data_IF_381790790335
#
_entry.id   IF_381790790335
#
_cell.length_a   1.000
_cell.length_b   1.000
_cell.length_c   1.000
_cell.angle_alpha   90.00
_cell.angle_beta   90.00
_cell.angle_gamma   90.00
#
_symmetry.space_group_name_H-M   'P 1'
#
loop_
_entity.id
_entity.type
_entity.pdbx_description
1 polymer ?
#
# COMPACT_ATOMS: atom_id res chain seq x y z
N UNK A 1 10.90 15.33 -44.90
CA UNK A 1 9.86 14.96 -44.52
C UNK A 1 9.63 13.71 -44.14
N UNK A 2 9.79 13.01 -45.26
CA UNK A 2 9.95 11.93 -44.92
C UNK A 2 11.30 10.88 -44.02
N UNK A 3 12.08 11.54 -43.69
CA UNK A 3 13.28 11.07 -42.92
C UNK A 3 12.97 11.64 -41.37
N UNK A 4 12.32 12.84 -41.37
CA UNK A 4 12.36 13.28 -39.83
C UNK A 4 10.97 12.44 -39.40
N UNK A 5 10.03 11.91 -40.17
CA UNK A 5 8.70 11.45 -39.65
C UNK A 5 9.80 10.29 -39.20
N UNK A 6 10.36 9.55 -39.72
CA UNK A 6 10.90 8.28 -39.90
C UNK A 6 11.53 8.12 -38.49
N UNK A 7 12.69 9.07 -38.35
CA UNK A 7 13.33 9.61 -37.33
C UNK A 7 12.28 10.00 -35.88
N UNK A 8 11.23 10.55 -36.13
CA UNK A 8 10.54 10.48 -35.03
C UNK A 8 9.92 9.39 -34.23
N UNK A 9 9.51 8.82 -35.24
CA UNK A 9 8.69 7.41 -34.96
C UNK A 9 9.65 6.52 -34.75
N UNK A 10 11.01 6.00 -34.94
CA UNK A 10 11.87 5.48 -34.57
C UNK A 10 12.64 6.16 -33.63
N UNK A 11 12.41 7.56 -32.82
CA UNK A 11 12.89 8.02 -31.47
C UNK A 11 11.74 7.23 -30.66
N UNK A 12 10.23 7.83 -30.77
CA UNK A 12 9.27 7.33 -30.11
C UNK A 12 8.34 5.53 -29.94
N UNK A 13 8.76 5.16 -31.26
CA UNK A 13 9.46 3.52 -31.07
C UNK A 13 10.30 2.81 -30.17
N UNK A 14 11.33 3.57 -30.27
CA UNK A 14 12.55 3.23 -29.22
C UNK A 14 12.17 3.86 -27.62
N UNK A 15 11.72 4.81 -27.73
CA UNK A 15 11.05 5.25 -26.13
C UNK A 15 10.06 4.51 -25.69
N UNK A 16 9.51 4.11 -26.55
CA UNK A 16 7.89 2.98 -25.98
C UNK A 16 8.88 1.80 -25.75
N UNK A 17 9.73 1.12 -26.58
CA UNK A 17 10.25 -0.31 -26.76
C UNK A 17 11.38 -0.03 -25.30
N UNK A 18 12.02 1.15 -25.16
CA UNK A 18 12.51 1.17 -23.50
C UNK A 18 11.52 1.30 -22.62
N UNK A 19 10.55 1.96 -22.40
CA UNK A 19 9.70 1.81 -21.45
C UNK A 19 8.93 0.56 -21.26
N UNK A 20 9.01 -0.54 -22.30
CA UNK A 20 8.34 -1.59 -22.23
C UNK A 20 8.97 -2.78 -22.10
N UNK A 21 10.12 -2.50 -22.35
CA UNK A 21 11.91 -3.40 -21.90
C UNK A 21 12.13 -3.32 -20.77
N UNK A 22 12.08 -1.59 -20.21
CA UNK A 22 12.76 -0.96 -19.27
C UNK A 22 12.11 -1.12 -17.92
N UNK A 23 11.26 -2.11 -18.01
CA UNK A 23 9.92 -2.03 -16.57
C UNK A 23 10.17 -3.36 -16.14
N UNK A 24 11.47 -3.98 -16.39
CA UNK A 24 12.25 -4.90 -15.10
C UNK A 24 12.85 -3.69 -14.89
N UNK A 25 13.35 -3.40 -13.23
CA UNK A 25 13.93 -2.74 -12.63
C UNK A 25 14.18 -1.29 -12.98
N UNK A 26 12.97 -0.52 -13.14
CA UNK A 26 13.32 0.76 -12.36
C UNK A 26 13.09 0.42 -10.95
N UNK A 27 14.12 -0.15 -10.21
CA UNK A 27 14.50 0.40 -9.02
C UNK A 27 14.95 1.64 -8.88
N UNK A 28 13.76 2.16 -8.10
CA UNK A 28 14.07 3.79 -7.75
C UNK A 28 15.18 3.80 -7.20
N UNK A 29 16.77 3.98 -8.20
CA UNK A 29 17.92 4.58 -7.70
C UNK A 29 17.79 6.01 -7.55
N UNK A 30 17.23 6.26 -6.71
CA UNK A 30 17.11 7.52 -5.56
C UNK A 30 16.48 6.81 -4.35
N UNK A 31 18.07 6.90 -3.74
CA UNK A 31 18.09 6.46 -2.17
C UNK A 31 17.23 7.88 -1.39
N UNK A 32 15.54 7.45 -1.48
CA UNK A 32 15.16 8.51 -0.43
C UNK A 32 15.11 7.57 0.25
N UNK A 33 16.11 7.54 1.29
CA UNK A 33 16.31 6.92 2.63
C UNK A 33 14.95 7.11 3.32
N UNK A 34 14.05 5.76 3.10
CA UNK A 34 12.62 6.02 4.01
C UNK A 34 13.13 6.76 5.41
N UNK A 35 12.46 8.15 5.65
CA UNK A 35 12.27 8.54 6.99
C UNK A 35 11.71 7.99 7.77
N UNK A 36 12.18 6.97 8.24
CA UNK A 36 11.59 5.80 9.47
C UNK A 36 11.10 6.73 10.74
N UNK A 37 11.57 7.43 10.93
CA UNK A 37 11.12 8.87 12.00
C UNK A 37 9.71 9.04 11.89
N UNK A 38 8.75 8.68 10.52
CA UNK A 38 7.87 9.07 10.39
C UNK A 38 6.59 7.91 10.27
N UNK A 39 7.47 6.81 10.65
CA UNK A 39 6.36 5.25 10.77
C UNK A 39 5.49 5.48 12.14
N UNK A 40 5.86 5.84 13.08
CA UNK A 40 5.48 6.38 14.26
C UNK A 40 4.93 7.69 14.72
N UNK A 41 4.73 8.71 13.90
CA UNK A 41 4.68 9.78 14.17
C UNK A 41 3.37 10.29 15.07
N UNK A 42 2.53 9.19 14.98
CA UNK A 42 1.48 9.93 15.81
C UNK A 42 1.31 9.10 17.66
N UNK A 43 1.91 7.96 17.30
CA UNK A 43 2.78 8.01 18.96
C UNK A 43 3.45 8.60 19.91
N UNK A 44 3.03 7.91 20.99
CA UNK A 44 3.56 9.26 22.62
C UNK A 44 4.01 8.19 23.05
N UNK A 45 5.43 8.12 23.56
CA UNK A 45 5.72 7.49 25.04
C UNK A 45 4.75 7.74 26.08
N UNK A 46 4.71 6.28 27.15
CA UNK A 46 4.26 7.12 28.32
C UNK A 46 4.14 8.12 28.97
N UNK A 47 6.26 8.36 29.08
CA UNK A 47 6.58 9.44 29.75
C UNK A 47 5.80 10.89 29.31
N UNK A 48 5.20 10.93 28.81
CA UNK A 48 5.11 12.54 27.53
C UNK A 48 3.39 12.64 27.57
N UNK A 49 2.96 11.48 29.18
CA UNK A 49 1.71 11.86 29.20
C UNK A 49 1.95 12.04 30.97
N UNK A 50 3.16 12.36 31.31
CA UNK A 50 3.30 12.97 32.62
C UNK A 50 3.21 14.54 32.68
N UNK A 51 2.80 15.47 33.67
CA UNK A 51 2.85 16.70 33.84
C UNK A 51 4.12 17.33 33.66
N UNK A 52 3.84 18.45 32.19
CA UNK A 52 4.55 19.26 31.67
C UNK A 52 6.14 19.83 33.29
N UNK A 53 5.49 20.10 33.98
CA UNK A 53 6.11 20.81 34.77
C UNK A 53 7.59 19.82 35.34
N UNK A 54 6.92 18.53 35.63
CA UNK A 54 7.89 17.67 36.29
C UNK A 54 8.56 16.63 34.60
N UNK A 55 8.44 17.37 33.64
CA UNK A 55 9.49 16.70 32.31
C UNK A 55 10.21 17.64 32.15
N UNK A 56 11.52 17.37 31.60
CA UNK A 56 12.85 17.85 31.36
C UNK A 56 13.62 17.07 30.23
N UNK A 57 13.89 18.34 28.93
CA UNK A 57 14.04 17.91 28.49
C UNK A 57 15.69 17.65 28.86
N UNK A 58 16.61 16.18 27.79
CA UNK A 58 17.91 16.13 27.64
C UNK A 58 18.38 17.00 26.85
N UNK A 59 19.67 17.92 27.69
CA UNK A 59 20.60 18.41 26.52
C UNK A 59 21.26 17.69 25.38
N UNK A 60 21.57 17.96 24.25
CA UNK A 60 22.27 17.13 23.78
C UNK A 60 23.94 16.88 24.02
N UNK A 61 24.40 17.63 25.30
CA UNK A 61 25.60 18.05 26.12
C UNK A 61 25.12 15.96 27.03
N UNK A 62 24.48 16.18 27.89
CA UNK A 62 24.23 14.90 28.44
C UNK A 62 23.77 13.81 27.54
N UNK A 63 23.07 13.81 26.65
CA UNK A 63 22.83 12.80 25.33
C UNK A 63 24.03 12.39 24.79
N UNK A 64 25.41 12.78 24.81
CA UNK A 64 26.37 12.52 24.24
C UNK A 64 27.31 11.77 25.09
N UNK A 65 27.23 12.80 26.56
CA UNK A 65 28.67 12.10 27.87
C UNK A 65 27.64 10.59 28.12
N UNK A 66 26.44 10.52 27.86
CA UNK A 66 25.61 9.08 28.41
C UNK A 66 25.65 8.27 27.31
N UNK A 67 26.58 8.67 25.98
CA UNK A 67 26.24 7.74 24.96
C UNK A 67 25.13 6.87 24.92
N UNK A 68 24.23 8.36 24.53
CA UNK A 68 22.60 7.85 24.06
C UNK A 68 22.47 7.57 23.10
N UNK A 69 23.44 8.20 22.21
CA UNK A 69 23.51 8.62 20.70
C UNK A 69 24.55 7.96 20.18
N UNK A 70 24.12 7.28 19.16
CA UNK A 70 24.71 5.92 18.24
C UNK A 70 26.05 6.72 17.70
N UNK A 71 27.20 6.65 18.03
CA UNK A 71 28.88 7.32 17.12
C UNK A 71 28.56 6.00 16.57
N UNK A 72 29.47 6.20 14.89
CA UNK A 72 29.98 5.25 13.91
C UNK A 72 30.64 4.16 14.37
N UNK A 73 29.47 3.25 14.36
CA UNK A 73 29.96 1.45 14.65
C UNK A 73 30.06 0.81 16.17
N UNK A 74 29.69 2.18 16.76
CA UNK A 74 28.91 1.61 18.24
C UNK A 74 27.47 1.32 18.75
N UNK A 75 27.28 0.82 19.65
CA UNK A 75 25.81 0.47 19.88
C UNK A 75 25.73 1.65 21.46
N UNK A 76 24.30 2.04 20.76
CA UNK A 76 24.64 3.38 22.18
C UNK A 76 23.84 2.68 23.49
N UNK A 77 24.20 3.19 24.79
CA UNK A 77 23.78 2.95 25.42
C UNK A 77 22.22 2.19 25.41
N UNK A 78 21.13 3.15 25.07
CA UNK A 78 19.84 2.39 24.86
C UNK A 78 19.90 1.30 23.64
N UNK A 79 20.35 1.08 22.78
CA UNK A 79 20.31 0.07 22.04
C UNK A 79 20.65 -1.05 22.73
N UNK A 80 21.67 -1.43 23.72
CA UNK A 80 22.12 -1.95 24.49
C UNK A 80 20.98 -2.59 25.52
N UNK A 81 20.39 -1.26 26.35
CA UNK A 81 19.72 -1.25 27.13
C UNK A 81 18.13 -2.03 26.90
N UNK A 82 17.48 -1.38 25.35
CA UNK A 82 16.33 -2.11 24.86
C UNK A 82 16.66 -3.07 23.53
N UNK A 83 17.52 -3.75 23.70
CA UNK A 83 17.68 -4.82 22.80
C UNK A 83 16.67 -4.92 21.70
N UNK A 84 16.46 -3.95 20.82
CA UNK A 84 14.95 -3.87 19.83
C UNK A 84 15.55 -5.06 18.82
N UNK A 85 14.37 -5.49 18.32
CA UNK A 85 14.51 -6.72 17.42
C UNK A 85 14.21 -6.38 16.04
N UNK A 86 13.15 -5.53 15.91
CA UNK A 86 12.50 -5.03 14.41
C UNK A 86 12.78 -3.47 14.64
N UNK A 87 12.65 -3.08 13.44
CA UNK A 87 12.82 -1.79 12.84
C UNK A 87 12.13 -0.94 13.82
N UNK A 88 10.77 -1.53 14.27
CA UNK A 88 9.68 -0.15 15.06
C UNK A 88 10.22 -0.27 16.22
N UNK A 89 11.00 -0.88 16.86
CA UNK A 89 11.97 -0.62 18.54
C UNK A 89 12.59 -0.08 18.05
N UNK A 90 13.46 -0.48 17.00
CA UNK A 90 15.10 0.75 16.82
C UNK A 90 14.47 1.60 16.40
N UNK A 91 13.55 2.59 15.60
CA UNK A 91 13.34 3.73 15.29
C UNK A 91 12.67 4.70 16.94
N UNK A 92 11.98 4.17 17.64
CA UNK A 92 11.25 4.01 18.85
C UNK A 92 12.66 4.88 19.69
N UNK A 93 14.11 4.20 19.92
CA UNK A 93 14.63 4.91 20.79
C UNK A 93 15.41 6.05 20.81
N UNK A 94 15.11 7.05 19.22
CA UNK A 94 15.21 8.35 19.38
C UNK A 94 14.24 8.88 20.49
N UNK A 95 13.08 8.47 20.58
CA UNK A 95 12.21 9.17 21.80
C UNK A 95 11.77 9.24 22.50
N UNK A 96 13.25 7.76 22.97
CA UNK A 96 13.74 7.78 24.81
C UNK A 96 14.52 8.91 24.76
N UNK A 97 15.19 9.18 24.49
CA UNK A 97 16.18 10.44 24.48
C UNK A 97 16.14 11.55 24.79
N UNK A 98 14.78 12.18 24.30
CA UNK A 98 14.56 13.54 23.79
C UNK A 98 14.09 14.00 25.59
N UNK A 99 13.66 13.68 26.29
CA UNK A 99 13.35 13.22 27.93
C UNK A 99 13.39 13.00 28.90
N UNK A 100 13.67 13.25 30.20
CA UNK A 100 13.32 12.83 31.24
C UNK A 100 12.19 12.97 32.63
N UNK A 101 12.37 12.41 33.53
CA UNK A 101 11.10 12.49 34.33
C UNK A 101 11.35 12.69 36.06
N UNK A 102 11.21 13.65 36.67
CA UNK A 102 11.30 13.40 37.89
C UNK A 102 10.14 13.38 38.91
N UNK A 103 8.75 12.70 37.99
CA UNK A 103 7.79 12.42 38.90
C UNK A 103 7.81 10.96 39.26
N UNK A 104 7.74 10.89 40.76
CA UNK A 104 8.15 9.71 41.63
C UNK A 104 7.18 8.63 41.32
N UNK A 105 5.80 9.05 41.36
CA UNK A 105 4.84 7.88 40.57
C UNK A 105 4.47 7.43 39.36
N UNK A 106 5.44 8.10 38.50
CA UNK A 106 5.38 7.31 37.07
C UNK A 106 6.31 6.57 37.24
N UNK A 107 7.80 6.59 37.78
CA UNK A 107 8.72 5.82 37.67
C UNK A 107 8.22 4.67 38.72
N UNK A 108 8.07 4.89 40.04
CA UNK A 108 7.36 3.26 40.07
C UNK A 108 6.42 2.51 39.73
N UNK A 109 5.21 3.16 38.74
CA UNK A 109 4.40 2.55 38.02
C UNK A 109 5.17 2.11 36.68
N UNK A 110 6.21 2.49 36.20
CA UNK A 110 7.18 2.09 35.57
C UNK A 110 7.60 0.86 35.63
N UNK A 111 8.47 0.76 36.71
CA UNK A 111 8.98 -0.02 37.33
C UNK A 111 8.28 -1.56 37.56
N UNK A 112 6.65 -1.43 37.75
CA UNK A 112 5.38 -2.20 37.62
C UNK A 112 5.50 -2.39 36.67
N UNK A 113 5.00 -1.50 35.62
CA UNK A 113 4.68 -2.18 33.98
C UNK A 113 5.94 -3.04 33.58
N UNK A 114 7.55 -2.50 33.73
CA UNK A 114 8.01 -3.42 33.27
C UNK A 114 8.58 -4.69 34.04
N UNK A 115 8.27 -4.74 35.28
CA UNK A 115 8.12 -6.19 36.06
C UNK A 115 6.88 -7.13 36.31
N UNK A 116 5.52 -6.49 35.99
CA UNK A 116 4.77 -7.45 35.38
C UNK A 116 4.27 -7.61 34.32
N UNK A 117 4.45 -6.99 33.03
CA UNK A 117 4.42 -6.69 32.01
C UNK A 117 5.02 -8.22 31.04
N UNK A 118 3.90 -9.30 30.56
CA UNK A 118 5.00 -10.25 29.70
C UNK A 118 4.31 -9.55 28.33
N UNK A 119 5.35 -9.04 27.61
CA UNK A 119 4.91 -8.34 26.09
C UNK A 119 4.62 -9.94 25.59
N UNK A 120 4.02 -9.64 24.51
CA UNK A 120 3.42 -10.74 23.63
C UNK A 120 4.77 -10.92 22.82
N UNK A 121 5.03 -12.21 21.69
CA UNK A 121 5.83 -12.00 20.74
C UNK A 121 5.56 -11.46 19.79
N UNK A 122 6.77 -10.44 19.08
CA UNK A 122 6.23 -9.70 17.81
C UNK A 122 5.51 -9.98 16.60
N UNK A 123 4.74 -9.36 15.77
CA UNK A 123 4.22 -10.24 14.72
C UNK A 123 5.37 -10.45 13.95
N UNK A 124 6.46 -9.76 14.13
CA UNK A 124 7.56 -10.34 12.90
C UNK A 124 7.96 -11.67 12.68
N UNK A 125 8.06 -12.00 14.67
CA UNK A 125 8.43 -13.35 15.05
C UNK A 125 7.28 -14.56 14.51
N UNK A 126 6.11 -14.78 14.16
CA UNK A 126 5.30 -15.49 14.49
C UNK A 126 4.61 -15.81 12.40
N UNK A 127 4.71 -13.76 11.86
CA UNK A 127 3.56 -13.88 10.44
C UNK A 127 4.36 -14.58 9.65
N UNK A 128 5.65 -14.96 8.98
CA UNK A 128 6.27 -14.65 8.33
C UNK A 128 6.65 -13.55 7.38
N UNK A 129 6.35 -12.41 7.87
CA UNK A 129 6.35 -11.10 7.24
C UNK A 129 7.61 -10.79 7.85
N UNK A 130 8.77 -10.07 6.80
CA UNK A 130 9.72 -9.56 7.95
C UNK A 130 9.27 -7.94 8.05
N UNK A 131 10.24 -7.50 8.84
CA UNK A 131 9.71 -6.20 9.32
C UNK A 131 10.12 -5.20 7.85
N UNK A 132 11.19 -5.12 7.28
CA UNK A 132 11.40 -4.88 5.87
C UNK A 132 10.13 -4.63 5.08
N UNK A 133 9.65 -5.84 4.56
CA UNK A 133 8.30 -5.93 4.25
C UNK A 133 7.28 -5.48 4.66
N UNK A 134 6.80 -5.64 5.56
CA UNK A 134 6.22 -4.64 6.37
C UNK A 134 6.45 -3.44 5.91
N UNK A 135 7.33 -2.43 6.24
CA UNK A 135 7.99 -1.45 5.84
C UNK A 135 7.45 -0.71 4.58
N UNK A 136 7.87 -1.38 3.89
CA UNK A 136 7.78 -1.79 2.45
C UNK A 136 6.09 -1.61 1.47
N UNK A 137 5.26 -2.35 2.01
CA UNK A 137 3.86 -2.48 1.91
C UNK A 137 3.51 -0.88 2.32
N UNK A 138 3.94 -0.52 3.66
CA UNK A 138 3.42 0.74 4.27
C UNK A 138 3.64 1.58 3.27
N UNK A 139 4.89 2.10 2.86
CA UNK A 139 5.33 2.93 1.86
C UNK A 139 4.87 2.57 0.43
N UNK A 140 4.62 1.63 0.39
CA UNK A 140 3.93 1.64 -1.18
C UNK A 140 2.52 2.01 -0.92
N UNK A 141 1.41 1.81 0.07
CA UNK A 141 0.39 2.21 0.13
C UNK A 141 0.30 3.62 0.61
N UNK A 142 0.92 4.39 1.16
CA UNK A 142 1.43 5.65 1.19
C UNK A 142 2.25 6.68 0.44
N UNK A 143 2.42 6.69 -0.93
CA UNK A 143 2.72 7.20 -1.90
C UNK A 143 2.06 8.45 -2.23
N UNK A 144 2.89 9.06 -3.06
CA UNK A 144 2.19 10.49 -3.25
C UNK A 144 0.42 9.95 -4.15
N UNK A 145 -0.14 10.71 -3.63
CA UNK A 145 -1.64 10.10 -4.18
C UNK A 145 -1.83 10.31 -5.62
N UNK A 146 -1.35 11.21 -6.64
CA UNK A 146 -1.09 10.88 -7.63
C UNK A 146 -0.52 9.80 -8.39
N UNK A 147 0.39 9.55 -8.05
CA UNK A 147 0.98 8.34 -8.57
C UNK A 147 0.59 6.97 -7.88
N UNK A 148 -0.27 7.13 -6.30
CA UNK A 148 -1.10 6.14 -5.93
C UNK A 148 -2.35 6.08 -6.99
N UNK A 149 -2.75 6.70 -7.62
CA UNK A 149 -4.18 6.53 -8.21
C UNK A 149 -3.84 6.31 -9.67
N UNK A 150 -2.54 6.66 -10.43
CA UNK A 150 -2.31 6.21 -11.31
C UNK A 150 -2.06 4.82 -11.61
N UNK A 151 -1.34 4.39 -10.60
CA UNK A 151 -0.84 2.90 -10.15
C UNK A 151 -1.41 2.28 -10.08
N UNK A 152 -2.65 2.40 -9.39
CA UNK A 152 -3.74 1.10 -9.22
C UNK A 152 -5.20 1.72 -10.11
N UNK A 153 -4.91 2.73 -10.85
CA UNK A 153 -6.16 2.62 -11.95
C UNK A 153 -7.13 3.04 -11.21
N UNK A 154 -7.31 3.98 -10.29
CA UNK A 154 -8.24 5.06 -9.91
C UNK A 154 -8.53 6.01 -10.65
N UNK A 155 -9.83 7.24 -10.52
CA UNK A 155 -10.13 7.95 -10.76
C UNK A 155 -9.08 9.09 -10.42
N UNK A 156 -8.51 9.71 -11.53
CA UNK A 156 -7.61 10.68 -11.31
C UNK A 156 -8.31 12.16 -11.51
N UNK A 157 -9.43 12.50 -11.96
CA UNK A 157 -10.17 13.58 -11.90
C UNK A 157 -11.08 13.85 -10.67
N UNK A 158 -10.25 14.85 -9.34
CA UNK A 158 -11.06 15.07 -8.40
C UNK A 158 -12.71 15.22 -8.60
N UNK A 159 -13.16 15.66 -9.48
CA UNK A 159 -14.85 15.93 -9.47
C UNK A 159 -15.37 14.63 -9.49
N UNK A 160 -14.71 13.51 -10.02
CA UNK A 160 -15.16 12.05 -10.05
C UNK A 160 -14.50 11.38 -9.10
N UNK A 161 -13.66 11.83 -8.16
CA UNK A 161 -13.03 10.97 -6.92
C UNK A 161 -13.80 10.30 -6.17
N UNK A 162 -14.73 10.36 -5.60
CA UNK A 162 -15.85 10.12 -4.94
C UNK A 162 -16.43 8.75 -4.98
N UNK A 163 -16.06 8.53 -6.72
CA UNK A 163 -16.69 7.18 -7.29
C UNK A 163 -15.41 5.91 -6.74
N UNK A 164 -14.20 6.09 -6.60
CA UNK A 164 -13.00 5.89 -6.05
C UNK A 164 -13.86 4.62 -4.57
N UNK A 165 -14.49 5.33 -3.81
CA UNK A 165 -15.35 4.86 -3.06
C UNK A 165 -16.20 3.62 -2.91
N UNK A 166 -16.53 3.83 -4.06
CA UNK A 166 -17.80 2.81 -4.48
C UNK A 166 -17.63 1.75 -5.31
N UNK A 167 -17.72 0.40 -4.65
CA UNK A 167 -16.94 -0.66 -4.75
C UNK A 167 -17.69 -1.47 -6.25
N UNK A 168 -18.71 -0.95 -6.65
CA UNK A 168 -19.69 -1.33 -7.67
C UNK A 168 -19.26 -0.71 -8.87
N UNK A 169 -18.83 0.56 -8.42
CA UNK A 169 -18.34 1.35 -9.73
C UNK A 169 -16.78 0.73 -9.91
N UNK A 170 -15.49 0.77 -8.85
CA UNK A 170 -14.21 0.07 -9.38
C UNK A 170 -14.34 -1.50 -9.68
N UNK A 171 -15.84 -1.84 -9.46
CA UNK A 171 -15.85 -3.52 -9.96
C UNK A 171 -16.17 -3.25 -11.08
N UNK A 172 -17.05 -2.96 -11.93
CA UNK A 172 -17.22 -2.70 -13.28
C UNK A 172 -16.31 -1.88 -14.06
N UNK A 173 -15.07 -1.14 -13.79
CA UNK A 173 -13.70 -0.71 -13.84
C UNK A 173 -12.93 -1.86 -14.21
N UNK A 174 -12.98 -2.44 -12.94
CA UNK A 174 -12.02 -3.61 -13.16
C UNK A 174 -12.61 -4.55 -14.15
N UNK A 175 -13.85 -4.81 -14.49
CA UNK A 175 -14.18 -6.21 -15.50
C UNK A 175 -14.03 -5.56 -16.85
N UNK A 176 -14.03 -4.17 -17.24
CA UNK A 176 -13.70 -3.32 -18.38
C UNK A 176 -12.99 -3.03 -18.65
N UNK A 177 -11.43 -3.44 -17.90
CA UNK A 177 -10.00 -3.17 -17.74
C UNK A 177 -9.46 -4.57 -17.95
N UNK A 178 -10.10 -6.05 -17.45
CA UNK A 178 -9.79 -7.10 -17.68
C UNK A 178 -10.32 -7.42 -19.08
N UNK A 179 -11.72 -6.90 -19.82
CA UNK A 179 -12.44 -7.43 -20.74
C UNK A 179 -11.90 -6.42 -22.06
N UNK A 180 -11.14 -5.90 -21.53
CA UNK A 180 -10.40 -5.37 -23.16
C UNK A 180 -10.23 -5.42 -24.20
N UNK A 181 -9.08 -6.59 -24.09
CA UNK A 181 -8.35 -7.70 -25.27
C UNK A 181 -9.94 -8.01 -25.76
N UNK A 182 -10.66 -8.89 -25.50
CA UNK A 182 -11.86 -9.07 -25.20
C UNK A 182 -12.57 -8.40 -26.34
N UNK A 183 -12.88 -7.03 -25.95
CA UNK A 183 -13.88 -6.35 -26.49
C UNK A 183 -12.79 -5.70 -27.11
N UNK A 184 -11.70 -5.34 -27.55
CA UNK A 184 -10.35 -5.09 -28.81
C UNK A 184 -10.68 -6.01 -30.03
N UNK A 185 -10.96 -7.08 -29.54
CA UNK A 185 -10.91 -8.67 -30.71
C UNK A 185 -12.41 -8.29 -31.47
N UNK A 186 -13.10 -8.31 -30.25
CA UNK A 186 -14.55 -8.25 -31.05
C UNK A 186 -15.05 -7.01 -32.00
N UNK A 187 -14.30 -5.59 -31.66
CA UNK A 187 -14.61 -4.30 -32.19
C UNK A 187 -14.96 -4.24 -33.50
N UNK A 188 -14.34 -5.22 -34.68
CA UNK A 188 -14.51 -5.30 -35.79
C UNK A 188 -15.61 -6.40 -36.38
N UNK A 189 -16.13 -7.16 -35.32
CA UNK A 189 -17.65 -7.98 -35.72
C UNK A 189 -18.36 -7.18 -35.23
N UNK A 190 -18.34 -6.37 -33.98
CA UNK A 190 -19.68 -5.25 -33.47
C UNK A 190 -19.96 -4.47 -34.73
N UNK A 191 -19.20 -3.62 -35.37
CA UNK A 191 -19.15 -2.50 -36.03
C UNK A 191 -19.94 -3.52 -37.59
N UNK A 192 -19.35 -4.81 -37.60
CA UNK A 192 -19.84 -5.46 -38.77
C UNK A 192 -21.83 -5.25 -38.58
N UNK A 193 -21.70 -6.01 -37.40
CA UNK A 193 -23.19 -6.66 -36.43
C UNK A 193 -24.26 -5.46 -36.57
N UNK A 194 -23.64 -3.93 -35.97
CA UNK A 194 -24.28 -3.11 -35.50
C UNK A 194 -25.30 -2.07 -36.59
N UNK A 195 -24.91 -1.71 -37.83
CA UNK A 195 -25.52 -1.43 -38.57
C UNK A 195 -27.11 -2.11 -38.80
N UNK A 196 -26.81 -3.53 -38.95
CA UNK A 196 -27.90 -4.36 -39.15
C UNK A 196 -28.62 -4.43 -38.30
N UNK A 197 -28.41 -4.56 -37.01
CA UNK A 197 -29.27 -4.22 -35.86
C UNK A 197 -29.94 -2.83 -36.31
N UNK A 198 -29.72 -2.25 -36.38
CA UNK A 198 -30.10 -0.34 -36.21
C UNK A 198 -30.93 -0.55 -37.41
N UNK A 199 -30.74 -1.25 -38.98
CA UNK A 199 -31.51 -0.83 -39.84
C UNK A 199 -32.56 -1.99 -39.52
N UNK A 200 -32.61 -3.01 -39.18
CA UNK A 200 -34.08 -3.84 -38.67
C UNK A 200 -34.73 -3.23 -37.63
N UNK A 201 -34.13 -2.13 -36.83
CA UNK A 201 -35.13 -2.09 -35.46
C UNK A 201 -35.95 -0.81 -35.76
N UNK A 202 -35.84 -0.04 -37.30
CA UNK A 202 -35.91 0.87 -37.97
C UNK A 202 -37.12 0.08 -39.23
N UNK A 203 -37.35 -0.94 -39.09
CA UNK A 203 -38.14 -1.69 -39.72
C UNK A 203 -38.10 -1.85 -40.99
N UNK A 204 -37.01 -1.48 -41.85
CA UNK A 204 -36.84 -1.52 -42.87
C UNK A 204 -36.49 -3.02 -43.14
N UNK A 205 -37.01 -3.54 -44.40
CA UNK A 205 -37.32 -5.42 -44.11
C UNK A 205 -36.14 -5.69 -44.89
N UNK A 206 -34.57 -5.76 -44.56
CA UNK A 206 -33.72 -6.22 -45.46
C UNK A 206 -33.36 -7.36 -44.60
N UNK A 207 -33.12 -8.60 -46.00
CA UNK A 207 -32.85 -9.85 -45.46
C UNK A 207 -31.37 -9.98 -45.28
N UNK A 208 -30.85 -10.87 -44.65
CA UNK A 208 -29.77 -11.33 -43.65
C UNK A 208 -28.67 -11.20 -45.24
N UNK A 209 -29.17 -12.18 -46.62
CA UNK A 209 -28.10 -12.54 -47.68
C UNK A 209 -27.67 -10.80 -48.12
N UNK A 210 -29.26 -10.06 -48.07
CA UNK A 210 -28.95 -8.55 -48.93
C UNK A 210 -28.10 -7.83 -47.98
N UNK A 211 -28.49 -8.03 -46.80
CA UNK A 211 -27.15 -7.38 -45.94
C UNK A 211 -25.68 -7.54 -46.00
N UNK A 212 -25.35 -8.93 -45.83
CA UNK A 212 -23.89 -9.48 -46.24
C UNK A 212 -23.49 -8.92 -47.62
N UNK A 213 -24.26 -8.89 -48.63
CA UNK A 213 -24.15 -8.44 -50.17
C UNK A 213 -23.39 -6.91 -49.89
N UNK A 214 -24.46 -6.32 -49.61
CA UNK A 214 -24.38 -4.79 -49.12
C UNK A 214 -22.74 -4.16 -48.09
N UNK A 215 -23.07 -5.25 -47.50
CA UNK A 215 -21.49 -5.24 -46.66
C UNK A 215 -20.28 -5.59 -46.87
N UNK A 216 -20.23 -6.60 -47.97
CA UNK A 216 -18.83 -7.16 -48.97
C UNK A 216 -18.71 -6.13 -49.97
N UNK A 217 -19.82 -5.05 -50.46
CA UNK A 217 -19.99 -4.09 -51.25
C UNK A 217 -19.24 -2.63 -50.55
N UNK A 218 -19.38 -2.53 -49.36
CA UNK A 218 -18.79 -1.61 -48.32
C UNK A 218 -17.16 -2.00 -47.51
N UNK A 219 -16.76 -3.19 -47.57
CA UNK A 219 -15.90 -4.03 -46.62
C UNK A 219 -15.06 -3.91 -48.49
N UNK A 220 -15.39 -4.19 -49.85
CA UNK A 220 -14.70 -3.91 -50.79
C UNK A 220 -13.68 -2.61 -50.77
N UNK A 221 -14.47 -1.50 -50.28
CA UNK A 221 -13.99 -0.02 -50.11
C UNK A 221 -13.11 0.25 -48.99
N UNK A 222 -13.23 -0.51 -47.76
CA UNK A 222 -12.69 -0.74 -46.68
C UNK A 222 -11.71 -1.04 -46.80
N UNK A 223 -10.61 -1.29 -45.54
CA UNK A 223 -9.12 -1.25 -45.75
C UNK A 223 -9.04 -2.80 -45.73
N UNK A 224 -9.95 -3.75 -44.46
CA UNK A 224 -10.12 -4.82 -44.60
C UNK A 224 -10.91 -5.60 -45.88
N UNK A 225 -11.78 -5.58 -46.56
CA UNK A 225 -12.20 -5.83 -47.84
C UNK A 225 -11.47 -5.66 -48.83
N UNK A 226 -10.92 -4.77 -49.04
CA UNK A 226 -9.75 -4.12 -50.19
C UNK A 226 -8.16 -5.67 -49.66
N UNK A 227 -8.25 -5.98 -48.84
CA UNK A 227 -7.69 -7.23 -48.00
C UNK A 227 -7.89 -8.13 -48.67
N UNK A 228 -9.17 -8.61 -48.74
CA UNK A 228 -9.80 -10.17 -48.79
C UNK A 228 -9.84 -10.37 -50.73
N UNK A 229 -10.33 -8.79 -50.89
CA UNK A 229 -10.62 -8.84 -52.99
C UNK A 229 -9.36 -8.57 -53.47
N UNK A 230 -8.44 -8.01 -52.99
CA UNK A 230 -7.35 -7.72 -53.99
C UNK A 230 -5.90 -8.32 -53.76
N UNK A 231 -6.08 -9.55 -53.45
CA UNK A 231 -4.76 -9.71 -52.94
C UNK A 231 -3.93 -10.58 -54.38
N UNK A 232 -4.36 -10.27 -55.48
CA UNK A 232 -3.94 -10.77 -56.50
C UNK A 232 -3.60 -9.40 -57.35
N UNK A 233 -4.14 -7.95 -57.00
CA UNK A 233 -3.64 -6.87 -57.77
C UNK A 233 -3.10 -5.37 -57.36
N UNK A 234 -2.45 -5.72 -55.83
CA UNK A 234 -2.54 -4.80 -55.00
C UNK A 234 -1.29 -4.01 -55.42
N UNK A 235 -0.71 -2.44 -55.54
CA UNK A 235 -0.11 -1.81 -55.70
C UNK A 235 0.76 -1.93 -54.26
N UNK A 236 1.99 -1.49 -54.66
CA UNK A 236 3.17 -1.72 -53.86
C UNK A 236 2.67 -1.07 -52.40
N UNK A 237 2.53 0.22 -52.48
CA UNK A 237 1.70 1.07 -51.79
C UNK A 237 0.43 0.59 -50.41
N UNK A 238 -0.13 0.36 -51.16
CA UNK A 238 -1.41 0.09 -50.85
C UNK A 238 -1.00 -1.33 -50.09
N UNK A 239 -0.17 -1.98 -50.50
CA UNK A 239 -0.15 -3.07 -49.56
C UNK A 239 0.78 -2.78 -48.12
N UNK A 240 1.74 -2.35 -48.39
CA UNK A 240 2.16 -1.57 -47.01
C UNK A 240 1.61 -0.58 -45.96
N UNK A 241 0.43 0.09 -46.62
CA UNK A 241 -0.66 0.35 -45.71
C UNK A 241 -1.44 -0.69 -45.16
N UNK A 242 -1.88 -1.38 -46.34
CA UNK A 242 -2.47 -2.95 -45.37
C UNK A 242 -1.29 -3.57 -44.29
N UNK A 243 -0.29 -3.87 -44.96
CA UNK A 243 0.17 -4.71 -43.04
C UNK A 243 0.42 -3.58 -42.41
N UNK A 244 0.38 -2.16 -42.25
CA UNK A 244 0.98 -1.17 -41.24
C UNK A 244 -0.27 -1.68 -40.36
N UNK A 245 -1.52 -1.18 -41.29
CA UNK A 245 -2.97 -0.87 -40.30
C UNK A 245 -3.45 -2.66 -39.47
N UNK A 246 -2.59 -3.67 -40.19
CA UNK A 246 -3.09 -5.28 -39.83
C UNK A 246 -1.83 -4.96 -38.53
N UNK A 247 -0.84 -4.64 -38.65
CA UNK A 247 0.24 -4.58 -37.48
C UNK A 247 0.04 -4.25 -35.89
N UNK A 248 -0.69 -2.46 -36.77
CA UNK A 248 -1.18 -1.53 -35.73
C UNK A 248 -2.78 -2.37 -34.86
N UNK A 249 -3.11 -3.06 -35.46
CA UNK A 249 -4.71 -4.04 -34.98
C UNK A 249 -4.12 -5.07 -34.07
N UNK A 250 -3.19 -5.54 -34.63
CA UNK A 250 -2.14 -7.02 -33.50
C UNK A 250 -1.62 -6.00 -32.61
N UNK A 251 -0.60 -5.28 -32.40
CA UNK A 251 0.03 -4.25 -31.54
C UNK A 251 -1.29 -3.96 -30.55
N UNK A 252 -2.26 -3.08 -31.08
CA UNK A 252 -3.41 -2.56 -30.26
C UNK A 252 -3.95 -4.18 -29.35
N UNK A 253 -4.12 -4.91 -29.43
CA UNK A 253 -4.45 -6.22 -28.88
C UNK A 253 -3.21 -6.80 -27.99
N UNK A 254 -2.12 -6.68 -28.39
CA UNK A 254 -1.19 -6.85 -27.70
C UNK A 254 -1.14 -6.05 -26.40
N UNK A 255 -1.01 -4.94 -26.65
CA UNK A 255 -0.60 -3.67 -25.90
C UNK A 255 -2.25 -4.37 -24.80
N UNK A 256 -3.35 -4.79 -24.94
CA UNK A 256 -4.45 -4.54 -24.30
C UNK A 256 -4.31 -6.09 -23.42
N UNK A 257 -3.55 -6.80 -24.09
CA UNK A 257 -3.38 -7.82 -22.70
C UNK A 257 -2.23 -7.65 -21.75
N UNK A 258 -1.21 -7.17 -22.55
CA UNK A 258 -0.33 -6.99 -21.52
C UNK A 258 -0.74 -5.87 -20.50
N UNK A 259 -1.59 -4.67 -20.12
CA UNK A 259 -2.57 -3.84 -19.68
C UNK A 259 -3.36 -4.97 -18.58
N UNK A 260 -4.11 -5.81 -19.57
CA UNK A 260 -5.16 -6.66 -18.50
C UNK A 260 -3.91 -7.21 -17.79
N UNK A 261 -2.56 -8.06 -18.55
CA UNK A 261 -1.72 -8.58 -17.16
C UNK A 261 -1.07 -8.28 -16.17
N UNK A 262 -0.61 -6.73 -16.65
CA UNK A 262 -0.24 -5.41 -15.03
C UNK A 262 -1.68 -5.68 -14.38
N UNK A 263 -2.77 -5.41 -14.54
CA UNK A 263 -3.79 -4.72 -13.87
C UNK A 263 -3.91 -6.17 -12.74
N UNK A 264 -4.22 -7.13 -13.09
CA UNK A 264 -4.51 -8.65 -12.89
C UNK A 264 -3.37 -8.77 -11.57
N UNK A 265 -1.94 -8.55 -11.93
CA UNK A 265 -0.65 -8.76 -11.06
C UNK A 265 -0.67 -7.36 -9.68
N UNK A 266 -1.34 -6.08 -10.58
CA UNK A 266 -1.13 -5.35 -9.09
C UNK A 266 -2.54 -5.92 -8.39
N UNK A 267 -3.48 -6.11 -8.69
CA UNK A 267 -4.86 -6.63 -8.37
C UNK A 267 -4.03 -7.84 -6.58
N UNK A 268 -3.39 -8.89 -7.61
CA UNK A 268 -2.61 -9.86 -6.67
C UNK A 268 -2.17 -9.30 -5.50
N UNK A 269 -0.97 -8.50 -6.04
CA UNK A 269 -0.25 -7.68 -4.88
C UNK A 269 -1.31 -6.66 -3.63
N UNK A 270 -2.17 -6.17 -4.55
CA UNK A 270 -3.27 -5.30 -3.20
C UNK A 270 -3.59 -6.57 -2.09
N UNK A 271 -3.90 -7.40 -2.80
CA UNK A 271 -4.99 -8.22 -1.78
C UNK A 271 -3.82 -9.40 -0.80
N UNK A 272 -2.59 -9.52 -1.34
CA UNK A 272 -1.01 -9.78 -0.51
C UNK A 272 -0.72 -8.56 0.64
N UNK A 273 -1.30 -7.47 0.10
CA UNK A 273 -0.64 -6.12 1.25
C UNK A 273 -1.89 -5.73 2.39
N UNK A 274 -3.46 -6.32 1.60
CA UNK A 274 -4.63 -6.31 2.96
C UNK A 274 -4.40 -7.43 3.61
N UNK A 275 -3.93 -8.43 3.68
CA UNK A 275 -3.55 -9.51 4.13
C UNK A 275 -2.61 -9.46 4.77
N UNK A 276 -1.47 -8.89 5.16
CA UNK A 276 -0.36 -8.27 6.04
C UNK A 276 -0.90 -7.59 6.89
N UNK A 277 -1.78 -6.48 6.28
CA UNK A 277 -2.35 -5.56 7.07
C UNK A 277 -3.57 -6.50 8.22
N UNK A 278 -4.40 -6.83 7.59
CA UNK A 278 -4.74 -7.43 8.06
C UNK A 278 -4.93 -8.04 9.40
N UNK A 279 -3.72 -9.09 9.38
CA UNK A 279 -2.89 -10.01 10.06
C UNK A 279 -2.37 -8.95 11.31
N UNK A 280 -1.55 -8.46 11.02
CA UNK A 280 -0.60 -7.00 11.76
C UNK A 280 -1.96 -6.32 12.44
N UNK A 281 -3.03 -6.06 11.92
CA UNK A 281 -4.20 -5.52 12.75
C UNK A 281 -4.75 -6.52 14.11
N UNK A 282 -4.78 -7.65 13.31
CA UNK A 282 -5.46 -8.45 14.58
C UNK A 282 -4.42 -8.50 15.50
N UNK A 283 -3.04 -8.64 15.52
CA UNK A 283 -2.14 -8.98 16.57
C UNK A 283 -2.06 -7.34 17.25
N UNK A 284 -2.42 -5.97 16.95
CA UNK A 284 -2.05 -5.07 17.39
C UNK A 284 -3.15 -4.90 18.53
N UNK A 285 -4.13 -5.15 17.79
CA UNK A 285 -5.66 -5.08 18.44
C UNK A 285 -5.61 -5.37 19.79
N UNK A 286 -5.13 -6.93 20.49
CA UNK A 286 -4.82 -7.88 20.98
C UNK A 286 -3.58 -7.72 21.66
N UNK A 287 -2.66 -7.27 20.95
CA UNK A 287 -1.33 -6.51 22.15
C UNK A 287 -2.04 -5.02 22.83
N UNK A 288 -2.64 -4.25 22.36
CA UNK A 288 -2.96 -3.32 23.35
C UNK A 288 -4.39 -3.72 23.87
N UNK A 289 -4.88 -4.51 23.92
CA UNK A 289 -5.87 -4.87 24.63
C UNK A 289 -5.49 -5.71 26.18
N UNK A 290 -4.61 -6.42 25.96
CA UNK A 290 -3.81 -7.15 26.87
C UNK A 290 -3.20 -5.94 27.57
N UNK A 291 -2.65 -5.10 27.10
CA UNK A 291 -1.45 -4.06 27.89
C UNK A 291 -2.10 -3.05 28.57
N UNK A 292 -3.74 -2.76 28.34
CA UNK A 292 -4.70 -1.50 28.73
C UNK A 292 -5.45 -2.42 29.58
N UNK A 293 -6.11 -3.86 29.89
CA UNK A 293 -6.31 -4.46 30.70
C UNK A 293 -5.62 -4.61 32.00
N UNK A 294 -3.92 -4.98 31.42
CA UNK A 294 -3.60 -5.04 32.85
C UNK A 294 -2.57 -3.65 33.80
N UNK A 295 -2.88 -2.51 32.58
CA UNK A 295 -2.17 -1.45 33.71
C UNK A 295 -2.80 -0.28 33.96
N UNK A 296 -4.34 -0.31 33.29
CA UNK A 296 -5.39 1.22 33.33
C UNK A 296 -5.33 1.09 34.44
N UNK A 297 -4.94 0.76 36.21
CA UNK A 297 -5.55 0.97 37.46
C UNK A 297 -4.15 1.36 37.89
N UNK A 298 -2.94 2.35 37.05
CA UNK A 298 -2.18 2.60 37.23
C UNK A 298 -2.28 4.04 36.62
N UNK A 299 -2.07 5.06 37.75
CA UNK A 299 -2.54 6.17 37.89
C UNK A 299 -1.50 7.15 36.73
N UNK A 300 -0.44 6.82 36.34
CA UNK A 300 0.47 7.77 35.63
C UNK A 300 0.33 7.08 34.58
N UNK A 301 0.10 5.76 34.22
CA UNK A 301 -0.52 4.95 32.83
C UNK A 301 -2.02 5.10 32.35
N UNK A 302 -2.90 5.85 32.90
CA UNK A 302 -4.27 6.08 32.63
C UNK A 302 -4.66 6.80 31.48
N UNK A 303 -3.79 7.73 31.01
CA UNK A 303 -3.76 8.84 29.72
C UNK A 303 -3.46 7.73 28.71
N UNK A 304 -2.31 7.37 28.75
CA UNK A 304 -1.63 6.50 28.17
C UNK A 304 -2.61 5.15 27.58
N UNK A 305 -3.21 4.81 28.50
CA UNK A 305 -4.08 3.48 28.34
C UNK A 305 -5.33 4.10 27.50
N UNK A 306 -6.14 5.33 27.94
CA UNK A 306 -7.33 5.83 27.24
C UNK A 306 -6.93 6.24 25.70
N UNK A 307 -5.72 6.57 25.31
CA UNK A 307 -5.08 7.35 23.98
C UNK A 307 -5.16 5.48 23.10
N UNK A 308 -4.37 4.67 23.42
CA UNK A 308 -4.25 3.27 23.34
C UNK A 308 -5.52 2.73 22.68
N UNK A 309 -6.35 2.97 23.86
CA UNK A 309 -7.88 2.12 23.63
C UNK A 309 -8.66 2.89 22.70
N UNK A 310 -8.71 4.21 22.46
CA UNK A 310 -8.64 5.06 21.56
C UNK A 310 -8.72 4.53 20.19
N UNK A 311 -7.34 4.38 19.84
CA UNK A 311 -6.95 3.93 19.00
C UNK A 311 -7.03 2.82 18.54
N UNK A 312 -6.93 1.48 19.38
CA UNK A 312 -7.92 0.12 19.38
C UNK A 312 -9.33 0.60 18.59
N UNK A 313 -9.73 1.18 18.57
CA UNK A 313 -11.06 1.31 18.46
C UNK A 313 -11.14 1.70 16.82
N UNK A 314 -11.05 2.20 16.60
CA UNK A 314 -10.31 2.86 15.05
C UNK A 314 -9.73 1.45 14.31
N UNK A 315 -8.71 0.70 15.01
CA UNK A 315 -7.80 -0.49 14.19
C UNK A 315 -8.78 -1.30 13.96
N UNK A 316 -10.37 -1.59 14.73
CA UNK A 316 -11.29 -2.64 14.73
C UNK A 316 -11.89 -2.33 13.85
N UNK A 317 -11.78 -0.79 13.24
CA UNK A 317 -12.93 -0.73 12.47
C UNK A 317 -12.49 -1.14 10.82
N UNK A 318 -10.98 -0.67 10.86
CA UNK A 318 -9.87 -1.04 10.24
C UNK A 318 -10.38 -2.44 9.58
N UNK A 319 -9.96 -3.32 10.67
CA UNK A 319 -10.24 -4.93 10.67
C UNK A 319 -11.41 -5.27 9.97
N UNK A 320 -12.35 -4.70 10.83
CA UNK A 320 -13.99 -5.40 9.82
C UNK A 320 -14.02 -5.23 8.74
N UNK A 321 -13.56 -3.31 7.91
CA UNK A 321 -13.58 -3.55 6.19
C UNK A 321 -12.68 -4.60 5.74
N UNK A 322 -11.18 -5.13 5.98
CA UNK A 322 -10.67 -6.06 5.48
C UNK A 322 -11.51 -7.54 5.66
N UNK A 323 -12.21 -7.74 6.77
CA UNK A 323 -12.57 -8.87 6.83
C UNK A 323 -13.10 -9.85 5.87
N UNK A 324 -13.90 -8.23 5.36
CA UNK A 324 -14.68 -9.01 3.92
C UNK A 324 -13.94 -9.56 3.18
N UNK A 325 -12.11 -9.91 2.83
CA UNK A 325 -11.58 -10.84 2.11
C UNK A 325 -10.67 -11.41 3.18
N UNK A 326 -11.40 -13.11 2.45
CA UNK A 326 -10.76 -14.13 3.50
C UNK A 326 -9.86 -15.20 2.93
N UNK A 327 -9.30 -14.80 1.85
CA UNK A 327 -8.45 -15.60 0.92
C UNK A 327 -7.03 -14.43 0.50
N UNK A 328 -5.71 -15.48 0.82
CA UNK A 328 -4.68 -14.76 0.59
C UNK A 328 -4.52 -14.53 -1.08
N UNK A 329 -4.72 -16.18 -1.25
CA UNK A 329 -4.47 -16.42 -2.91
C UNK A 329 -5.80 -16.00 -3.65
N UNK A 330 -5.03 -14.32 -4.27
CA UNK A 330 -6.64 -13.73 -5.10
C UNK A 330 -6.63 -14.64 -6.56
N UNK A 331 -7.31 -15.18 -6.79
CA UNK A 331 -7.91 -16.26 -7.90
C UNK A 331 -8.54 -15.65 -9.08
N UNK A 332 -8.58 -16.40 -10.30
CA UNK A 332 -9.49 -15.89 -11.42
C UNK A 332 -10.65 -16.05 -10.81
N UNK A 333 -11.43 -16.41 -10.27
CA UNK A 333 -12.49 -16.62 -9.75
C UNK A 333 -12.90 -15.25 -8.59
N UNK A 334 -12.00 -14.66 -8.25
CA UNK A 334 -12.35 -13.96 -7.42
C UNK A 334 -12.59 -12.65 -7.82
N UNK A 335 -12.64 -12.42 -9.02
CA UNK A 335 -12.72 -11.30 -9.71
C UNK A 335 -13.83 -10.64 -9.67
N UNK A 336 -15.47 -10.90 -8.98
CA UNK A 336 -16.26 -10.03 -8.70
C UNK A 336 -15.93 -9.35 -7.10
N UNK A 337 -14.73 -9.47 -6.64
CA UNK A 337 -14.77 -9.10 -5.44
C UNK A 337 -13.57 -7.88 -5.25
N UNK A 338 -13.29 -8.00 -6.63
CA UNK A 338 -12.10 -6.69 -7.03
C UNK A 338 -12.20 -5.23 -6.37
N UNK A 339 -13.54 -4.84 -6.65
CA UNK A 339 -14.14 -3.58 -6.85
C UNK A 339 -14.04 -3.25 -5.13
N UNK A 340 -14.43 -4.58 -4.46
CA UNK A 340 -14.44 -3.98 -2.67
C UNK A 340 -12.93 -4.32 -1.90
N UNK A 341 -11.85 -5.09 -2.90
CA UNK A 341 -10.60 -4.98 -2.98
C UNK A 341 -9.97 -3.52 -2.95
N UNK A 342 -10.07 -2.84 -3.87
CA UNK A 342 -9.73 -1.36 -4.21
C UNK A 342 -10.10 -0.55 -3.54
N UNK A 343 -11.51 -0.63 -3.30
CA UNK A 343 -11.71 0.23 -2.42
C UNK A 343 -11.46 0.44 -1.11
N UNK A 344 -11.15 -0.61 -0.61
CA UNK A 344 -10.46 -1.09 0.77
C UNK A 344 -9.23 -0.49 0.82
N UNK A 345 -8.66 -0.24 -0.46
CA UNK A 345 -6.94 -0.13 -0.30
C UNK A 345 -7.13 1.24 -0.33
N UNK A 346 -8.27 1.82 -1.31
CA UNK A 346 -8.61 2.98 -1.49
C UNK A 346 -8.80 4.04 -0.26
N UNK A 347 -9.21 3.61 0.87
CA UNK A 347 -9.99 3.96 2.12
C UNK A 347 -8.39 3.76 3.09
N UNK A 348 -7.42 2.78 2.86
CA UNK A 348 -6.66 2.80 3.90
C UNK A 348 -5.37 3.72 3.13
N UNK A 349 -5.74 4.23 2.45
CA UNK A 349 -4.81 5.27 2.16
C UNK A 349 -5.21 6.86 2.02
N UNK A 350 -6.24 6.87 2.03
CA UNK A 350 -7.06 8.19 2.04
C UNK A 350 -7.60 8.36 3.19
N UNK A 351 -7.98 7.46 4.10
CA UNK A 351 -8.20 7.86 5.31
C UNK A 351 -7.28 8.64 6.19
N UNK A 352 -7.49 9.90 7.08
CA UNK A 352 -6.28 9.92 7.74
C UNK A 352 -6.43 9.41 9.26
N UNK A 353 -7.94 9.71 9.81
CA UNK A 353 -7.87 8.84 11.05
C UNK A 353 -7.54 7.38 11.00
N UNK A 354 -7.51 6.20 9.84
CA UNK A 354 -6.68 4.68 9.72
C UNK A 354 -5.30 5.12 9.66
N UNK A 355 -5.07 6.14 9.41
CA UNK A 355 -2.94 6.28 8.95
C UNK A 355 -3.10 6.60 10.23
N UNK A 356 -3.61 7.46 11.07
CA UNK A 356 -2.93 8.00 12.43
C UNK A 356 -3.36 6.79 13.29
N UNK A 357 -4.20 6.07 13.40
CA UNK A 357 -4.07 4.71 14.15
C UNK A 357 -3.21 3.87 13.64
N UNK A 358 -2.83 3.21 12.41
CA UNK A 358 -2.01 2.52 12.05
C UNK A 358 -0.27 3.13 12.62
N UNK A 359 -0.41 4.31 12.40
CA UNK A 359 1.20 5.00 13.00
C UNK A 359 1.41 4.90 14.54
N UNK A 360 0.29 5.12 15.37
CA UNK A 360 0.20 4.65 16.64
C UNK A 360 0.56 3.56 16.88
N UNK A 361 -0.17 2.50 16.45
CA UNK A 361 0.01 0.94 16.16
C UNK A 361 1.50 0.53 16.43
N UNK A 362 1.94 1.40 14.92
CA UNK A 362 3.55 0.38 15.02
C UNK A 362 4.43 1.39 16.11
N UNK A 363 4.19 2.56 16.31
CA UNK A 363 5.30 3.20 17.70
C UNK A 363 4.67 2.31 19.00
N UNK A 364 3.30 1.82 19.21
CA UNK A 364 3.25 0.59 20.45
C UNK A 364 3.82 -0.74 20.20
N UNK A 365 3.72 -1.10 18.87
CA UNK A 365 4.62 -2.12 18.70
C UNK A 365 6.18 -2.22 18.87
N UNK A 366 7.04 -1.23 18.82
CA UNK A 366 8.28 -0.42 18.67
C UNK A 366 8.10 -0.15 20.45
N UNK A 367 7.32 0.24 21.10
CA UNK A 367 7.52 0.41 22.71
C UNK A 367 7.35 -0.96 22.69
N UNK A 368 6.20 -2.06 22.99
CA UNK A 368 6.30 -3.52 23.22
C UNK A 368 7.45 -4.33 22.97
N UNK A 369 8.48 -3.52 21.94
CA UNK A 369 9.62 -4.51 21.57
C UNK A 369 10.50 -3.74 22.58
N UNK A 370 10.69 -2.53 22.53
CA UNK A 370 11.50 -2.10 24.07
C UNK A 370 11.08 -2.53 25.64
N UNK A 371 10.17 -2.91 25.62
CA UNK A 371 9.91 -3.33 27.17
C UNK A 371 10.25 -4.56 27.11
N UNK A 372 10.35 -5.66 25.62
CA UNK A 372 10.90 -6.89 26.06
C UNK A 372 12.12 -6.86 26.52
N UNK A 373 13.07 -6.03 25.69
CA UNK A 373 14.30 -5.82 26.05
C UNK A 373 14.80 -5.90 27.49
N UNK A 374 13.83 -4.60 27.96
CA UNK A 374 14.13 -4.34 29.43
C UNK A 374 13.90 -5.17 30.07
N UNK A 375 12.73 -6.20 30.15
CA UNK A 375 11.88 -7.26 30.43
C UNK A 375 13.13 -8.58 30.48
N UNK A 376 13.89 -8.69 29.70
CA UNK A 376 14.99 -9.39 29.44
C UNK A 376 16.53 -9.45 30.23
N UNK A 377 16.46 -7.98 30.53
CA UNK A 377 17.38 -7.89 31.43
C UNK A 377 17.09 -8.10 32.86
N UNK A 378 15.85 -7.65 33.38
CA UNK A 378 15.56 -7.69 34.50
C UNK A 378 15.42 -9.29 34.81
N UNK A 379 14.89 -9.82 33.76
CA UNK A 379 14.90 -12.10 34.33
C UNK A 379 16.28 -12.20 34.29
N UNK A 380 17.38 -11.60 33.79
CA UNK A 380 18.91 -12.19 34.06
C UNK A 380 19.57 -11.37 35.01
N UNK A 381 18.98 -10.52 35.87
CA UNK A 381 19.19 -9.89 37.16
C UNK A 381 20.57 -8.48 36.57
N UNK A 382 20.16 -8.36 35.41
CA UNK A 382 21.33 -7.35 34.88
C UNK A 382 21.01 -5.75 35.16
N UNK A 383 19.26 -5.86 35.57
CA UNK A 383 18.76 -4.65 36.08
C UNK A 383 17.89 -4.63 37.73
N UNK A 384 17.96 -3.89 37.84
CA UNK A 384 17.17 -3.90 39.45
C UNK A 384 16.09 -2.76 39.90
N UNK A 385 15.07 -2.89 40.28
CA UNK A 385 13.71 -1.87 40.75
C UNK A 385 15.01 -0.78 41.93
N UNK A 386 15.08 0.30 41.60
CA UNK A 386 15.53 0.76 42.84
C UNK A 386 14.31 1.49 43.19
N UNK A 387 14.57 1.56 44.88
CA UNK A 387 13.85 2.29 45.66
C UNK A 387 13.54 3.96 45.63
N UNK A 388 12.90 4.79 45.36
CA UNK A 388 13.30 6.14 45.74
C UNK A 388 12.11 6.50 46.63
N UNK A 389 13.43 7.10 47.72
CA UNK A 389 13.41 7.66 48.73
C UNK A 389 12.45 9.57 48.24
N UNK A 390 12.36 9.93 49.10
CA UNK A 390 11.42 11.28 49.47
C UNK A 390 12.58 11.99 50.20
N UNK A 391 13.37 11.46 50.50
CA UNK A 391 14.66 12.52 51.46
C UNK A 391 15.22 12.86 49.89
N UNK A 392 15.45 14.17 50.06
CA UNK A 392 16.39 15.07 49.36
C UNK A 392 17.59 15.10 49.62
N UNK A 393 18.53 13.78 48.29
CA UNK A 393 19.64 13.97 48.26
C UNK A 393 20.60 15.30 48.27
N UNK A 394 21.29 15.57 49.63
CA UNK A 394 22.01 15.91 49.54
C UNK A 394 23.88 16.41 49.02
#
# INVERSE_FOLDING_TARGET
WTKDFMDNMQSEINATLSSTLGVETRECSGQDKIDCSKLHSTFKLPIEYVNPEELHPLSDVVTQDLELVKEEGELSVYERLFQPTNILGHNLIDDWKKQFTSNKQYLLDTQRVISETIPPASFFDNSGTSDQEFVKNWEELKINHDTFLEKYGFIEFSMLESFNRSPLFLQLLSVANMMSPVVSLMLPFIFLIFPFIILKVRGIPISLNTYITVLMDIAKHHFIGKMLNNVKNISPTNLIYMLFGTGMFFYQIYQNIISCKRFYRNVQKLSSHLMIFKDYLGHSIESIEQFVLKHKDKTSYLEFCRESYRHKMVLIDIKRILDVHETSDFSVFDIGKIGSLLKNYYELHSNQEYERSLRYSMGFEGFLDNLRGLKLHVSKKAVYNVGINDETAC
#
